data_IF_679046325325
#
_entry.id   IF_679046325325
#
_cell.length_a   1.000
_cell.length_b   1.000
_cell.length_c   1.000
_cell.angle_alpha   90.00
_cell.angle_beta   90.00
_cell.angle_gamma   90.00
#
_symmetry.space_group_name_H-M   'P 1'
#
loop_
_entity.id
_entity.type
_entity.pdbx_description
1 polymer ?
#
# COMPACT_ATOMS: atom_id res chain seq x y z
N UNK A 1 2.51 4.45 20.16
CA UNK A 1 2.42 4.86 18.24
C UNK A 1 1.21 4.34 17.60
N UNK A 2 0.71 5.21 16.62
CA UNK A 2 -0.28 4.70 15.61
C UNK A 2 -0.23 3.62 14.75
N UNK A 3 -0.99 3.07 13.81
CA UNK A 3 -0.18 1.76 12.77
C UNK A 3 0.71 2.52 11.50
N UNK A 4 0.64 3.55 11.20
CA UNK A 4 1.24 4.27 10.51
C UNK A 4 2.87 4.07 10.79
N UNK A 5 3.15 5.15 12.25
CA UNK A 5 4.33 4.91 12.81
C UNK A 5 5.10 3.82 13.23
N UNK A 6 4.27 2.64 13.50
CA UNK A 6 5.02 1.43 13.39
C UNK A 6 5.15 1.02 12.15
N UNK A 7 4.66 0.58 11.02
CA UNK A 7 4.98 0.12 9.52
C UNK A 7 5.86 1.13 9.14
N UNK A 8 6.13 2.22 8.98
CA UNK A 8 7.40 3.07 9.00
C UNK A 8 8.36 2.67 9.83
N UNK A 9 8.47 2.35 10.81
CA UNK A 9 9.51 2.17 11.90
C UNK A 9 9.96 0.11 11.69
N UNK A 10 8.91 -0.72 11.00
CA UNK A 10 9.37 -1.92 10.28
C UNK A 10 10.13 -1.63 9.22
N UNK A 11 10.05 -1.02 8.59
CA UNK A 11 10.88 -0.74 7.31
C UNK A 11 12.04 0.18 7.42
N UNK A 12 12.05 0.80 9.21
CA UNK A 12 13.52 1.28 9.02
C UNK A 12 14.39 0.45 9.57
N UNK A 13 13.69 -0.31 10.81
CA UNK A 13 14.67 -1.46 11.17
C UNK A 13 15.10 -2.86 10.37
N UNK A 14 14.49 -2.64 8.89
CA UNK A 14 14.32 -3.63 8.00
C UNK A 14 15.75 -2.81 7.18
N UNK A 15 15.96 -2.30 7.14
CA UNK A 15 16.98 -1.00 6.19
C UNK A 15 16.33 -1.14 4.91
N UNK A 16 15.11 -0.77 4.65
CA UNK A 16 13.95 -0.48 3.57
C UNK A 16 15.63 0.52 2.56
N UNK A 17 15.93 1.91 3.29
CA UNK A 17 16.66 2.52 1.93
C UNK A 17 17.67 2.00 1.53
N UNK A 18 18.77 0.69 1.78
CA UNK A 18 19.22 0.17 1.43
C UNK A 18 18.99 -1.26 0.49
N UNK A 19 17.94 -1.80 0.98
CA UNK A 19 17.93 -2.95 0.49
C UNK A 19 16.25 -2.73 -0.36
N UNK A 20 15.59 -2.05 -0.34
CA UNK A 20 13.89 -2.08 -1.44
C UNK A 20 14.39 -1.17 -2.26
N UNK A 21 14.03 -1.70 -3.51
CA UNK A 21 13.91 -0.67 -4.99
C UNK A 21 12.39 -0.16 -4.72
N UNK A 22 12.34 0.62 -5.63
CA UNK A 22 11.36 1.81 -5.75
C UNK A 22 10.30 0.36 -7.22
N UNK A 23 11.22 0.07 -8.34
CA UNK A 23 10.18 -1.13 -8.84
C UNK A 23 9.75 -2.13 -8.90
N UNK A 24 10.87 -2.69 -7.35
CA UNK A 24 10.25 -4.20 -6.81
C UNK A 24 9.27 -3.76 -6.18
N UNK A 25 8.79 -2.74 -5.23
CA UNK A 25 7.88 -2.36 -4.36
C UNK A 25 7.27 -1.86 -4.84
N UNK A 26 6.86 -1.36 -6.33
CA UNK A 26 5.93 -1.19 -6.96
C UNK A 26 5.18 -2.36 -7.69
N UNK A 27 6.14 -3.31 -8.57
CA UNK A 27 5.06 -4.71 -8.79
C UNK A 27 4.55 -5.03 -7.12
N UNK A 28 5.00 -5.37 -6.47
CA UNK A 28 4.64 -5.43 -4.81
C UNK A 28 3.23 -5.00 -4.84
N UNK A 29 3.12 -4.08 -4.62
CA UNK A 29 1.65 -2.61 -5.07
C UNK A 29 0.63 -3.28 -6.20
N UNK A 30 1.35 -3.99 -7.16
CA UNK A 30 0.34 -4.35 -7.87
C UNK A 30 -0.30 -6.20 -8.10
N UNK A 31 0.68 -6.69 -6.79
CA UNK A 31 0.47 -7.87 -6.88
C UNK A 31 -0.56 -7.87 -5.34
N UNK A 32 -0.80 -6.93 -4.50
CA UNK A 32 -0.71 -6.78 -3.68
C UNK A 32 -2.67 -6.37 -4.11
N UNK A 33 -2.39 -5.57 -5.09
CA UNK A 33 -4.31 -5.02 -5.97
C UNK A 33 -4.55 -6.40 -6.12
N UNK A 34 -4.02 -7.23 -6.85
CA UNK A 34 -4.26 -8.56 -7.59
C UNK A 34 -5.38 -9.13 -6.40
N UNK A 35 -4.69 -9.42 -5.30
CA UNK A 35 -4.99 -10.17 -4.17
C UNK A 35 -6.63 -8.93 -3.70
N UNK A 36 -6.82 -8.14 -3.70
CA UNK A 36 -7.91 -7.21 -3.19
C UNK A 36 -8.58 -7.47 -4.63
N UNK A 37 -8.48 -7.62 -5.32
CA UNK A 37 -9.04 -8.01 -6.78
C UNK A 37 -9.99 -9.31 -6.44
N UNK A 38 -9.19 -10.22 -5.64
CA UNK A 38 -9.44 -11.59 -6.00
C UNK A 38 -10.71 -11.95 -4.83
N UNK A 39 -10.12 -11.12 -3.65
CA UNK A 39 -10.69 -11.13 -2.28
C UNK A 39 -11.97 -10.89 -2.49
N UNK A 40 -12.29 -9.40 -3.57
CA UNK A 40 -13.90 -8.93 -3.30
C UNK A 40 -14.34 -9.87 -4.71
N UNK A 41 -13.98 -10.40 -5.78
CA UNK A 41 -14.60 -10.96 -6.85
C UNK A 41 -15.12 -12.72 -6.18
N UNK A 42 -14.23 -12.99 -5.01
CA UNK A 42 -14.53 -14.39 -4.34
C UNK A 42 -15.88 -13.98 -3.31
N UNK A 43 -15.97 -12.83 -2.86
CA UNK A 43 -16.56 -12.42 -1.61
C UNK A 43 -15.85 -12.98 -0.17
N UNK A 44 -14.70 -12.85 -0.87
CA UNK A 44 -13.54 -13.18 0.75
C UNK A 44 -13.56 -12.27 1.75
N UNK A 45 -14.29 -11.56 2.81
CA UNK A 45 -14.15 -10.53 3.52
C UNK A 45 -12.66 -10.67 3.88
N UNK A 46 -12.12 -11.74 4.45
CA UNK A 46 -10.99 -11.54 5.25
C UNK A 46 -10.01 -10.85 3.83
N UNK A 47 -9.98 -12.04 3.01
CA UNK A 47 -8.79 -11.87 2.14
C UNK A 47 -9.02 -10.29 1.48
N UNK A 48 -10.28 -9.68 1.27
CA UNK A 48 -10.22 -8.45 1.47
C UNK A 48 -9.65 -7.00 2.15
N UNK A 49 -9.86 -7.41 3.44
CA UNK A 49 -9.13 -6.54 4.61
C UNK A 49 -8.25 -6.92 4.68
N UNK A 50 -7.25 -7.48 4.37
CA UNK A 50 -5.89 -7.65 4.11
C UNK A 50 -5.12 -7.30 3.44
N UNK A 51 -5.92 -7.57 2.28
CA UNK A 51 -5.29 -6.82 1.02
C UNK A 51 -5.04 -5.72 0.80
N UNK A 52 -6.16 -5.11 1.67
CA UNK A 52 -6.61 -3.20 1.86
C UNK A 52 -5.41 -3.06 2.76
N UNK A 53 -5.02 -3.62 3.89
CA UNK A 53 -3.86 -3.10 4.58
C UNK A 53 -3.00 -3.51 3.85
N UNK A 54 -2.87 -4.79 3.12
CA UNK A 54 -1.65 -5.03 2.41
C UNK A 54 -0.96 -4.26 0.83
N UNK A 55 -2.01 -2.88 0.79
CA UNK A 55 -1.58 -2.37 -0.37
C UNK A 55 -1.01 -0.97 0.87
N UNK A 56 -1.93 -0.30 1.48
CA UNK A 56 -1.40 0.72 2.53
C UNK A 56 0.28 0.45 3.21
N UNK A 57 0.19 -0.99 3.91
CA UNK A 57 1.97 -0.83 4.35
C UNK A 57 2.86 -0.44 3.03
N UNK A 58 2.58 -1.61 1.20
CA UNK A 58 3.52 -1.30 0.17
C UNK A 58 3.37 0.05 -0.27
N UNK A 59 2.19 1.17 0.29
CA UNK A 59 2.58 2.54 -0.15
C UNK A 59 3.53 2.96 1.10
N UNK A 60 3.14 2.70 1.91
CA UNK A 60 4.10 3.04 3.13
C UNK A 60 5.56 3.10 2.72
N UNK A 61 6.21 2.23 2.22
CA UNK A 61 7.27 1.15 1.96
C UNK A 61 7.71 2.33 0.60
N UNK A 62 7.07 2.62 -0.17
CA UNK A 62 7.20 2.94 -1.52
C UNK A 62 7.22 4.89 -1.07
N UNK A 63 6.47 5.60 -0.49
CA UNK A 63 6.76 6.90 0.24
C UNK A 63 7.90 6.81 0.92
N UNK A 64 8.69 6.35 1.99
CA UNK A 64 9.64 6.33 2.27
C UNK A 64 11.11 6.07 1.22
N UNK A 65 10.76 5.01 0.38
CA UNK A 65 12.29 5.32 -1.04
C UNK A 65 12.21 6.19 -1.43
N UNK A 66 11.07 6.98 -2.14
CA UNK A 66 10.48 8.68 -2.64
C UNK A 66 11.27 9.70 -1.67
N UNK A 67 11.50 9.24 -0.18
CA UNK A 67 11.83 10.19 0.74
C UNK A 67 10.53 11.39 0.92
N UNK A 68 9.23 10.47 0.69
CA UNK A 68 8.09 11.68 0.62
C UNK A 68 7.84 11.97 2.26
N UNK A 69 6.53 12.91 2.06
CA UNK A 69 5.82 13.13 3.31
C UNK A 69 4.74 11.79 3.12
N UNK A 70 5.44 10.77 4.52
CA UNK A 70 4.29 9.64 4.59
C UNK A 70 3.12 10.41 5.14
N UNK A 71 3.54 11.03 6.21
CA UNK A 71 1.98 11.33 7.36
C UNK A 71 0.97 12.39 6.21
N UNK A 72 1.45 13.28 5.45
CA UNK A 72 0.75 13.95 4.89
C UNK A 72 -0.32 13.07 3.09
N UNK A 73 0.49 12.26 3.20
CA UNK A 73 0.16 11.26 2.20
C UNK A 73 -1.18 10.16 2.64
N UNK A 74 -1.05 10.50 4.38
CA UNK A 74 -2.20 9.42 5.01
C UNK A 74 -3.13 10.24 5.71
N UNK A 75 -2.82 11.32 6.32
CA UNK A 75 -3.64 12.32 6.89
C UNK A 75 -4.89 12.94 5.61
N UNK A 76 -3.78 13.83 4.52
CA UNK A 76 -4.81 14.34 3.56
C UNK A 76 -5.89 13.71 2.73
N UNK A 77 -6.10 13.34 3.29
CA UNK A 77 -7.51 12.06 2.76
C UNK A 77 -8.45 12.79 2.40
N UNK A 78 -9.26 12.94 0.93
CA UNK A 78 -10.20 13.22 0.13
C UNK A 78 -11.41 11.46 0.31
N UNK A 79 -12.38 12.16 0.60
CA UNK A 79 -13.52 11.01 0.48
C UNK A 79 -14.24 11.09 -0.91
N UNK A 80 -14.00 9.94 -1.80
CA UNK A 80 -14.06 9.74 -2.85
C UNK A 80 -15.50 8.67 -3.04
N UNK A 81 -16.74 10.07 -3.85
CA UNK A 81 -18.17 8.72 -3.64
C UNK A 81 -18.13 8.14 -5.06
N UNK A 82 -18.34 7.18 -5.39
CA UNK A 82 -18.29 6.82 -6.71
C UNK A 82 -20.12 5.55 -6.28
N UNK A 83 -20.76 5.74 -7.66
CA UNK A 83 -21.62 4.98 -7.62
C UNK A 83 -21.87 3.38 -7.54
N UNK A 84 -20.42 2.93 -8.08
CA UNK A 84 -20.21 1.15 -7.84
C UNK A 84 -18.76 1.34 -7.04
N UNK A 85 -19.31 0.20 -6.12
CA UNK A 85 -17.63 -0.35 -5.42
C UNK A 85 -17.05 -0.76 -6.69
N UNK A 86 -17.10 -1.32 -8.23
CA UNK A 86 -15.94 -1.26 -9.04
C UNK A 86 -14.92 -0.18 -9.53
N UNK A 87 -15.96 0.73 -9.29
CA UNK A 87 -15.35 2.00 -9.77
C UNK A 87 -13.93 3.02 -9.00
N UNK A 88 -13.82 2.24 -7.54
CA UNK A 88 -13.24 2.33 -6.26
C UNK A 88 -12.12 1.66 -6.97
N UNK A 89 -11.70 0.47 -7.16
CA UNK A 89 -10.98 -0.20 -8.02
C UNK A 89 -10.25 -0.04 -9.42
N UNK A 90 -11.25 0.55 -9.89
CA UNK A 90 -10.41 1.36 -11.44
C UNK A 90 -9.42 2.43 -11.33
N UNK A 91 -10.41 3.48 -10.12
CA UNK A 91 -9.24 4.35 -9.77
C UNK A 91 -8.02 3.93 -8.80
N UNK A 92 -8.03 2.99 -8.12
CA UNK A 92 -6.63 2.09 -8.00
C UNK A 92 -5.83 1.89 -8.42
N UNK A 93 -6.64 1.28 -9.76
CA UNK A 93 -5.65 0.48 -10.40
C UNK A 93 -4.78 1.42 -11.39
N UNK A 94 -5.77 2.52 -11.72
CA UNK A 94 -5.17 4.32 -12.45
C UNK A 94 -4.12 4.64 -11.78
N UNK A 95 -3.96 4.97 -10.95
CA UNK A 95 -3.23 5.64 -9.64
C UNK A 95 -2.10 4.31 -9.31
N UNK A 96 -1.99 3.50 -9.24
CA UNK A 96 -0.74 2.76 -9.80
C UNK A 96 -0.05 2.27 -10.57
N UNK A 97 -0.78 2.60 -11.86
CA UNK A 97 -0.32 2.57 -13.22
C UNK A 97 -0.10 3.83 -13.27
N UNK A 98 -0.02 5.32 -13.12
CA UNK A 98 0.21 6.45 -13.03
C UNK A 98 1.65 6.84 -12.14
N UNK A 99 1.71 6.19 -10.97
CA UNK A 99 2.72 6.27 -10.36
C UNK A 99 3.56 5.17 -10.52
N UNK A 100 3.74 4.57 -10.89
CA UNK A 100 4.47 3.44 -11.93
C UNK A 100 5.25 4.21 -12.93
N UNK A 101 4.26 5.09 -14.30
CA UNK A 101 5.08 6.26 -14.80
C UNK A 101 5.91 7.08 -14.25
N UNK A 102 5.13 7.93 -13.08
CA UNK A 102 6.09 8.69 -12.37
C UNK A 102 7.44 8.49 -12.21
N UNK A 103 7.64 7.54 -11.38
CA UNK A 103 8.56 7.32 -10.72
C UNK A 103 10.20 7.21 -12.01
N UNK A 104 9.56 6.68 -13.28
CA UNK A 104 10.39 6.44 -14.35
C UNK A 104 10.47 7.63 -15.24
N UNK A 105 10.05 8.73 -14.87
CA UNK A 105 10.32 10.36 -15.07
C UNK A 105 11.15 10.88 -14.02
N UNK A 106 11.30 10.54 -12.98
CA UNK A 106 11.87 10.95 -12.29
C UNK A 106 11.38 12.46 -11.52
N UNK A 107 9.82 12.05 -11.35
CA UNK A 107 8.79 13.15 -11.09
C UNK A 107 8.51 12.60 -10.16
N UNK A 108 9.23 13.05 -8.63
CA UNK A 108 8.76 12.80 -7.48
C UNK A 108 7.22 13.60 -6.81
N UNK A 109 6.73 14.41 -7.05
CA UNK A 109 5.86 15.60 -7.11
C UNK A 109 5.02 14.46 -7.22
N UNK A 110 4.63 13.70 -8.43
CA UNK A 110 3.96 13.47 -9.19
C UNK A 110 3.69 11.66 -8.80
N UNK A 111 4.87 11.39 -8.31
CA UNK A 111 4.71 10.11 -7.69
C UNK A 111 3.94 10.67 -6.12
N UNK A 112 4.77 11.42 -5.15
CA UNK A 112 3.56 11.53 -3.92
C UNK A 112 2.00 11.34 -4.32
N UNK A 113 1.86 12.71 -5.17
CA UNK A 113 0.45 13.13 -5.89
C UNK A 113 -0.24 11.45 -5.57
N UNK A 114 0.13 10.55 -6.84
CA UNK A 114 -0.24 9.42 -7.07
C UNK A 114 -0.50 8.24 -5.55
N UNK A 115 0.54 8.31 -4.91
CA UNK A 115 0.57 7.60 -3.54
C UNK A 115 -0.84 8.03 -3.01
N UNK A 116 -0.56 9.86 -2.71
CA UNK A 116 -2.24 9.68 -1.92
C UNK A 116 -2.80 9.85 -2.28
N UNK A 117 -3.72 9.50 -4.06
CA UNK A 117 -5.28 9.55 -4.58
C UNK A 117 -5.28 7.92 -4.24
N UNK A 118 -3.75 6.89 -4.26
CA UNK A 118 -3.94 5.54 -3.72
C UNK A 118 -4.70 5.42 -2.18
N UNK A 119 -4.24 5.55 -1.56
CA UNK A 119 -4.79 5.93 -0.26
C UNK A 119 -6.04 6.60 0.34
N UNK A 120 -6.62 7.52 -0.56
CA UNK A 120 -7.75 8.09 -0.87
C UNK A 120 -8.86 6.68 -1.34
N UNK A 121 -8.51 5.94 -2.72
CA UNK A 121 -8.62 5.49 -2.79
C UNK A 121 -9.40 4.14 -2.61
N UNK A 122 -7.96 3.67 -1.59
CA UNK A 122 -8.43 2.70 -0.52
C UNK A 122 -9.37 2.51 0.48
N UNK A 123 -9.15 3.84 1.40
CA UNK A 123 -10.19 4.48 2.12
C UNK A 123 -11.50 4.91 2.04
N UNK A 124 -11.82 5.07 1.31
CA UNK A 124 -13.48 4.97 0.37
C UNK A 124 -13.82 3.56 -0.15
N UNK A 125 -12.87 3.01 -0.89
CA UNK A 125 -13.66 1.75 -1.33
C UNK A 125 -13.76 0.90 0.27
N UNK A 126 -13.01 1.13 1.49
CA UNK A 126 -13.27 0.22 2.46
C UNK A 126 -14.54 0.39 3.30
N UNK A 127 -14.66 1.98 3.40
CA UNK A 127 -15.79 2.71 3.62
C UNK A 127 -17.03 2.09 2.55
N UNK A 128 -17.07 2.13 1.40
CA UNK A 128 -18.32 1.27 1.06
C UNK A 128 -18.95 0.29 1.14
N UNK A 129 -17.26 -0.45 1.29
CA UNK A 129 -17.33 -2.07 1.74
C UNK A 129 -18.26 -1.99 3.30
N UNK A 130 -18.02 -1.56 3.86
CA UNK A 130 -17.95 -1.23 5.16
C UNK A 130 -17.45 -1.52 6.21
N UNK A 131 -16.35 -1.41 5.67
CA UNK A 131 -15.03 -1.85 6.83
C UNK A 131 -14.26 -0.66 6.91
N UNK A 132 -13.63 -0.70 8.04
CA UNK A 132 -12.86 0.50 8.43
C UNK A 132 -11.49 0.04 8.45
N UNK A 133 -10.77 1.55 7.66
CA UNK A 133 -9.52 1.15 6.73
C UNK A 133 -8.45 1.17 7.73
N UNK A 134 -8.62 1.65 8.99
CA UNK A 134 -7.38 1.86 10.32
C UNK A 134 -7.16 0.58 10.43
N UNK A 135 -8.74 -0.67 10.88
CA UNK A 135 -9.03 -1.60 11.19
C UNK A 135 -7.67 -2.74 10.21
N UNK A 136 -7.95 -2.35 8.58
CA UNK A 136 -7.68 -3.33 7.72
C UNK A 136 -5.51 -2.83 8.12
N UNK A 137 -5.75 -1.67 8.17
CA UNK A 137 -4.03 -1.29 8.30
C UNK A 137 -3.24 -1.92 9.52
N UNK A 138 -4.01 -1.77 10.60
CA UNK A 138 -3.57 -2.69 11.42
C UNK A 138 -3.71 -4.15 11.43
N UNK A 139 -4.47 -5.04 10.94
CA UNK A 139 -4.32 -6.32 10.49
C UNK A 139 -3.21 -6.54 9.96
N UNK A 140 -2.76 -6.04 9.11
CA UNK A 140 -1.82 -6.16 7.90
C UNK A 140 -0.42 -6.20 9.12
N UNK A 141 -0.39 -4.80 9.88
CA UNK A 141 0.76 -4.44 10.24
C UNK A 141 1.06 -5.72 11.24
N UNK A 142 -0.25 -6.03 12.30
CA UNK A 142 -0.12 -7.52 13.18
C UNK A 142 0.32 -8.71 12.29
N UNK A 143 0.25 -8.91 10.83
CA UNK A 143 1.03 -9.88 10.55
C UNK A 143 2.23 -9.72 10.16
N UNK A 144 2.94 -8.71 9.88
CA UNK A 144 4.23 -8.12 8.97
C UNK A 144 5.43 -7.56 10.55
N UNK A 145 4.75 -7.28 11.66
CA UNK A 145 5.05 -6.53 12.78
C UNK A 145 6.81 -7.63 13.24
N UNK A 146 6.31 -9.00 13.17
CA UNK A 146 6.83 -10.12 14.04
C UNK A 146 8.06 -11.12 12.73
N UNK A 147 7.88 -10.40 11.50
CA UNK A 147 8.07 -11.15 10.62
C UNK A 147 9.65 -11.02 10.11
N UNK A 148 10.48 -12.47 9.86
CA UNK A 148 12.35 -11.96 9.83
C UNK A 148 12.09 -12.24 8.32
N UNK A 149 13.02 -12.02 7.49
CA UNK A 149 13.70 -11.87 6.29
C UNK A 149 14.82 -11.02 6.03
N UNK A 150 14.84 -10.94 4.59
CA UNK A 150 15.87 -10.01 3.97
C UNK A 150 15.36 -9.43 3.20
N UNK A 151 16.29 -7.86 2.48
CA UNK A 151 16.33 -7.53 1.33
C UNK A 151 16.82 -8.37 0.29
N UNK A 152 16.60 -9.45 -0.64
CA UNK A 152 17.39 -9.44 -2.20
C UNK A 152 16.75 -8.89 -3.39
N UNK A 153 17.82 -8.42 -3.94
CA UNK A 153 17.15 -7.76 -5.38
C UNK A 153 15.73 -6.82 -5.46
N UNK A 154 15.85 -6.52 -4.08
CA UNK A 154 14.61 -4.48 -3.62
C UNK A 154 13.64 -5.66 -3.70
N UNK A 155 13.47 -6.37 -3.24
CA UNK A 155 12.06 -7.25 -2.49
C UNK A 155 12.50 -7.74 -1.40
N UNK A 156 11.44 -7.92 -0.03
CA UNK A 156 12.19 -8.61 0.66
C UNK A 156 11.35 -10.04 1.16
N UNK A 157 12.22 -10.96 0.99
CA UNK A 157 12.33 -12.16 1.20
C UNK A 157 12.06 -13.11 2.64
N UNK A 158 10.83 -13.42 2.66
CA UNK A 158 11.01 -14.25 4.38
C UNK A 158 11.70 -14.79 4.82
N UNK A 159 12.14 -15.33 5.90
CA UNK A 159 12.78 -16.06 6.37
C UNK A 159 12.82 -17.51 5.94
N UNK A 160 11.59 -17.75 6.17
CA UNK A 160 11.03 -19.42 5.44
C UNK A 160 11.58 -19.61 4.01
N UNK A 161 11.72 -18.20 3.37
CA UNK A 161 11.50 -18.54 2.12
C UNK A 161 12.88 -18.32 1.21
N UNK A 162 14.05 -18.14 2.40
CA UNK A 162 15.76 -18.23 2.05
C UNK A 162 15.77 -19.11 2.14
#
# INVERSE_FOLDING_TARGET
>A
MNTLENVKQWFIDRDLENGGRLDKQSLKLSEEFGELCAGYLKKNEQLTKDSIGDCAVVIVGLALLLKADVQGIFDDSIVIFEEDVSDYFKDLNKNISCFQRCYSWEDKSMCEMYLSFSIDSLKSMSNALGYDFEECFELAYQEIKDRKGRWIDGSFVKEEDL
#
